data_IF_953316164835
#
_entry.id   IF_953316164835
#
_cell.length_a   1.000
_cell.length_b   1.000
_cell.length_c   1.000
_cell.angle_alpha   90.00
_cell.angle_beta   90.00
_cell.angle_gamma   90.00
#
_symmetry.space_group_name_H-M   'P 1'
#
loop_
_entity.id
_entity.type
_entity.pdbx_description
1 polymer ?
#
# COMPACT_ATOMS: atom_id res chain seq x y z
N UNK A 1 -19.99 -9.72 -45.16
CA UNK A 1 -19.15 -8.97 -44.44
C UNK A 1 -19.74 -8.61 -43.01
N UNK A 2 -19.22 -9.04 -41.92
CA UNK A 2 -20.28 -8.34 -40.79
C UNK A 2 -19.18 -7.23 -40.48
N UNK A 3 -19.43 -6.34 -40.33
CA UNK A 3 -18.50 -5.39 -39.53
C UNK A 3 -18.51 -5.24 -38.19
N UNK A 4 -17.63 -5.79 -37.49
CA UNK A 4 -17.26 -5.78 -35.87
C UNK A 4 -17.16 -4.30 -35.22
N UNK A 5 -18.19 -3.68 -34.66
CA UNK A 5 -18.33 -2.80 -34.42
C UNK A 5 -17.64 -2.54 -32.95
N UNK A 6 -16.27 -2.12 -32.61
CA UNK A 6 -15.50 -2.63 -31.50
C UNK A 6 -16.44 -1.00 -31.03
N UNK A 7 -16.78 -1.03 -29.80
CA UNK A 7 -17.21 0.03 -28.97
C UNK A 7 -15.90 0.09 -27.73
N UNK A 8 -14.94 0.79 -28.22
CA UNK A 8 -14.12 2.17 -27.23
C UNK A 8 -15.21 2.02 -26.20
N UNK A 9 -14.88 1.68 -25.31
CA UNK A 9 -15.54 2.10 -23.91
C UNK A 9 -14.65 3.39 -23.44
N UNK A 10 -15.42 4.21 -23.11
CA UNK A 10 -14.57 5.62 -23.05
C UNK A 10 -14.13 5.08 -21.30
N UNK A 11 -12.95 5.77 -21.22
CA UNK A 11 -12.03 5.97 -19.70
C UNK A 11 -12.72 6.58 -18.57
N UNK A 12 -13.65 5.94 -17.46
CA UNK A 12 -14.45 6.86 -16.92
C UNK A 12 -13.02 6.39 -15.70
N UNK A 13 -13.29 7.62 -15.02
CA UNK A 13 -12.45 7.76 -13.77
C UNK A 13 -13.24 6.80 -12.44
N UNK A 14 -12.78 6.11 -11.88
CA UNK A 14 -13.21 5.25 -10.79
C UNK A 14 -13.45 6.24 -9.74
N UNK A 15 -15.07 5.98 -9.24
CA UNK A 15 -15.64 7.15 -8.34
C UNK A 15 -14.65 7.05 -6.96
N UNK A 16 -14.46 7.88 -6.34
CA UNK A 16 -13.89 8.32 -5.10
C UNK A 16 -14.90 7.83 -4.17
N UNK A 17 -14.33 7.20 -2.94
CA UNK A 17 -14.60 6.43 -2.12
C UNK A 17 -15.18 7.02 -1.20
N UNK A 18 -15.57 6.81 -0.11
CA UNK A 18 -15.68 7.65 0.82
C UNK A 18 -14.65 7.13 1.72
N UNK A 19 -14.41 8.31 2.57
CA UNK A 19 -12.75 8.39 3.13
C UNK A 19 -12.95 9.44 4.44
N UNK A 20 -12.46 8.65 5.75
CA UNK A 20 -12.85 9.29 6.55
C UNK A 20 -11.45 9.70 7.25
N UNK A 21 -11.35 11.14 7.37
CA UNK A 21 -9.84 11.77 7.59
C UNK A 21 -10.06 11.53 9.03
N UNK A 22 -9.08 10.97 9.65
CA UNK A 22 -8.69 10.42 11.01
C UNK A 22 -7.15 10.62 11.08
N UNK A 23 -6.16 11.48 11.11
CA UNK A 23 -5.04 11.75 11.11
C UNK A 23 -4.31 11.34 12.52
N UNK A 24 -3.28 10.62 11.97
CA UNK A 24 -2.25 10.94 13.07
C UNK A 24 -1.64 11.66 13.56
N UNK A 25 -0.57 12.07 14.62
CA UNK A 25 0.32 12.78 15.10
C UNK A 25 1.47 12.86 13.81
N UNK A 26 1.35 14.20 13.23
CA UNK A 26 2.23 14.02 11.78
C UNK A 26 3.03 15.64 11.62
N UNK A 27 3.35 16.05 13.25
CA UNK A 27 4.06 17.27 13.23
C UNK A 27 5.18 17.52 12.11
N UNK A 28 6.01 18.34 12.20
CA UNK A 28 7.26 18.51 12.01
C UNK A 28 8.31 17.95 12.60
N UNK A 29 8.18 17.38 14.02
CA UNK A 29 9.27 16.23 14.38
C UNK A 29 9.35 14.96 13.90
N UNK A 30 7.97 14.48 13.56
CA UNK A 30 7.82 13.39 12.86
C UNK A 30 8.13 13.32 11.25
N UNK A 31 7.96 14.86 10.85
CA UNK A 31 8.20 14.83 9.48
C UNK A 31 10.02 15.04 9.33
N UNK A 32 10.50 15.68 10.43
CA UNK A 32 12.22 15.59 10.41
C UNK A 32 12.57 14.67 10.64
N UNK A 33 12.23 13.32 11.28
CA UNK A 33 12.49 12.27 11.31
C UNK A 33 12.50 11.31 10.30
N UNK A 34 11.26 11.65 9.57
CA UNK A 34 11.24 10.85 8.39
C UNK A 34 12.51 11.00 7.32
N UNK A 35 11.97 12.46 7.18
CA UNK A 35 13.53 13.06 6.23
C UNK A 35 14.27 12.14 6.52
N UNK A 36 14.94 12.03 7.78
CA UNK A 36 16.43 12.04 8.21
C UNK A 36 16.27 10.12 7.81
N UNK A 37 15.38 9.74 7.72
CA UNK A 37 14.96 8.24 7.86
C UNK A 37 15.22 7.68 6.35
N UNK A 38 14.50 9.09 5.48
CA UNK A 38 14.36 8.03 3.76
C UNK A 38 16.40 8.60 3.81
N UNK A 39 17.06 10.00 3.74
CA UNK A 39 17.96 10.17 3.90
C UNK A 39 19.21 8.67 3.92
N UNK A 40 19.02 7.94 5.17
CA UNK A 40 19.88 7.05 5.63
C UNK A 40 19.46 5.66 4.56
N UNK A 41 17.93 5.07 4.71
CA UNK A 41 17.89 4.36 3.99
C UNK A 41 17.61 4.70 2.05
N UNK A 42 17.17 5.55 1.90
CA UNK A 42 17.00 5.71 0.09
C UNK A 42 17.90 6.59 -0.62
N UNK A 43 18.58 7.75 0.61
CA UNK A 43 19.43 8.62 -0.19
C UNK A 43 18.91 10.01 -0.66
N UNK A 44 17.56 9.88 -0.05
CA UNK A 44 16.50 10.58 -0.44
C UNK A 44 16.74 12.00 0.55
N UNK A 45 17.20 13.23 0.06
CA UNK A 45 17.23 14.17 1.71
C UNK A 45 15.49 15.25 1.68
N UNK A 46 14.40 13.88 1.66
CA UNK A 46 12.95 14.38 1.53
C UNK A 46 12.07 13.19 2.58
N UNK A 47 11.31 14.06 3.05
CA UNK A 47 9.93 13.23 3.27
C UNK A 47 8.56 13.55 2.12
N UNK A 48 8.90 13.76 1.09
CA UNK A 48 7.57 13.78 0.08
C UNK A 48 7.81 12.52 -0.69
N UNK A 49 6.59 12.22 -0.10
CA UNK A 49 6.10 11.47 -1.18
C UNK A 49 5.38 11.28 -2.77
N UNK A 50 6.06 10.98 -3.81
CA UNK A 50 5.79 10.63 -4.68
C UNK A 50 5.51 8.86 -5.55
N UNK A 51 3.83 8.99 -5.30
CA UNK A 51 2.89 7.67 -5.18
C UNK A 51 3.40 7.03 -6.77
N UNK A 52 4.10 5.52 -6.37
CA UNK A 52 4.37 5.17 -7.78
C UNK A 52 4.20 3.41 -7.35
N UNK A 53 3.59 2.82 -6.36
CA UNK A 53 3.40 1.54 -5.68
C UNK A 53 1.87 1.66 -4.76
N UNK A 54 1.72 0.49 -4.65
CA UNK A 54 0.75 0.42 -2.96
C UNK A 54 1.07 -1.14 -2.83
N UNK A 55 1.06 -0.73 -1.37
CA UNK A 55 1.65 -2.52 -0.60
C UNK A 55 0.56 -2.10 0.37
N UNK A 56 -0.04 -3.70 0.43
CA UNK A 56 -1.29 -4.23 1.09
C UNK A 56 -0.88 -4.68 2.22
N UNK A 57 -1.38 -4.33 3.52
CA UNK A 57 -0.93 -4.67 4.48
C UNK A 57 -2.05 -5.63 5.60
N UNK A 58 -1.79 -6.84 6.68
CA UNK A 58 -2.78 -6.59 7.55
C UNK A 58 -2.19 -6.45 9.09
N UNK A 59 -3.02 -5.47 9.66
CA UNK A 59 -2.53 -5.02 11.27
C UNK A 59 -2.38 -6.20 11.73
N UNK A 60 -2.70 -6.96 11.68
CA UNK A 60 -2.54 -8.39 13.01
C UNK A 60 -3.08 -7.82 14.28
N UNK A 61 -4.14 -7.45 14.10
CA UNK A 61 -5.11 -6.54 14.97
C UNK A 61 -6.54 -7.08 14.72
N UNK A 62 -7.38 -6.94 15.75
CA UNK A 62 -8.50 -7.57 15.63
C UNK A 62 -9.82 -5.78 15.55
N UNK A 63 -8.91 -4.52 15.35
CA UNK A 63 -9.60 -3.43 15.56
C UNK A 63 -8.93 -2.25 14.55
N UNK A 64 -9.89 -1.52 14.29
CA UNK A 64 -8.91 -0.17 14.01
C UNK A 64 -8.77 0.60 15.33
N UNK A 65 -9.24 0.60 16.52
CA UNK A 65 -8.55 1.43 17.45
C UNK A 65 -7.06 0.94 18.07
N UNK A 66 -7.32 -0.31 17.71
CA UNK A 66 -5.48 -1.42 18.50
C UNK A 66 -4.50 -0.68 16.97
N UNK A 67 -4.62 -0.78 15.71
CA UNK A 67 -4.10 -0.05 14.84
C UNK A 67 -3.83 1.45 14.33
N UNK A 68 -4.86 1.81 14.73
CA UNK A 68 -4.39 3.29 14.70
C UNK A 68 -3.88 3.56 15.99
N UNK A 69 -4.22 3.53 17.22
CA UNK A 69 -2.92 3.42 18.73
C UNK A 69 -1.35 3.17 18.39
N UNK A 70 -1.23 2.12 17.61
CA UNK A 70 0.14 1.71 17.04
C UNK A 70 0.88 2.80 16.27
N UNK A 71 -0.18 3.45 15.40
CA UNK A 71 0.28 4.13 14.34
C UNK A 71 0.34 5.20 14.32
N UNK A 72 -0.25 6.03 15.62
CA UNK A 72 -0.46 7.31 16.15
C UNK A 72 1.03 7.58 17.14
N UNK A 73 1.82 6.39 17.95
CA UNK A 73 2.82 6.73 18.34
C UNK A 73 4.08 6.73 17.35
N UNK A 74 4.39 7.93 17.82
CA UNK A 74 5.68 8.05 17.56
C UNK A 74 7.24 7.75 18.48
N UNK A 75 7.29 5.95 18.34
CA UNK A 75 8.09 5.49 19.29
C UNK A 75 8.96 4.40 18.25
N UNK A 76 9.94 4.60 18.10
CA UNK A 76 10.71 3.68 18.00
C UNK A 76 10.22 1.95 17.59
N UNK A 77 10.23 1.34 16.62
CA UNK A 77 9.85 0.01 16.53
C UNK A 77 10.54 -0.99 16.70
N UNK A 78 9.87 -2.11 17.32
CA UNK A 78 10.67 -3.11 17.82
C UNK A 78 11.38 -3.71 17.49
N UNK A 79 11.45 -3.81 16.33
CA UNK A 79 11.98 -4.39 15.37
C UNK A 79 13.75 -3.79 15.00
N UNK A 80 13.46 -2.65 14.02
CA UNK A 80 14.83 -1.53 13.79
C UNK A 80 15.14 -0.98 14.71
N UNK A 81 14.12 -0.40 15.91
CA UNK A 81 14.53 0.41 16.95
C UNK A 81 14.66 1.70 16.44
N UNK A 82 14.14 2.10 14.72
CA UNK A 82 14.11 3.78 14.38
C UNK A 82 13.20 4.34 14.41
N UNK A 83 12.87 5.80 14.23
CA UNK A 83 12.39 6.86 14.38
C UNK A 83 12.16 7.17 12.72
N UNK A 84 10.91 7.85 12.36
CA UNK A 84 9.72 8.26 13.28
C UNK A 84 9.23 6.55 13.20
N UNK A 85 8.00 6.35 14.43
CA UNK A 85 7.39 5.54 14.59
C UNK A 85 6.40 4.94 13.02
N UNK A 86 6.42 3.43 12.95
CA UNK A 86 5.45 2.87 12.04
C UNK A 86 4.09 3.53 11.57
N UNK A 87 3.60 3.86 10.52
CA UNK A 87 2.71 3.80 10.09
C UNK A 87 1.62 3.50 8.72
N UNK A 88 0.94 3.98 8.58
CA UNK A 88 -0.07 3.98 7.28
C UNK A 88 -0.42 4.70 6.91
N UNK A 89 -0.63 4.60 5.76
CA UNK A 89 -1.81 6.01 4.53
C UNK A 89 -2.48 5.89 4.61
N UNK A 90 -3.69 4.24 5.15
CA UNK A 90 -4.54 4.42 5.16
C UNK A 90 -5.05 2.64 6.50
N UNK A 91 -6.25 2.68 7.05
CA UNK A 91 -6.62 1.78 7.66
C UNK A 91 -8.37 1.14 6.78
N UNK A 92 -8.37 0.05 6.53
CA UNK A 92 -10.07 -0.47 6.08
C UNK A 92 -9.88 -1.39 7.27
N UNK A 93 -11.19 -0.57 7.96
CA UNK A 93 -11.74 -1.73 8.97
C UNK A 93 -12.67 -3.10 8.15
N UNK A 94 -12.98 -3.63 9.37
CA UNK A 94 -13.56 -5.13 9.38
C UNK A 94 -15.13 -4.72 7.87
N UNK A 95 -15.87 -3.36 8.62
CA UNK A 95 -17.11 -2.59 8.55
C UNK A 95 -16.72 -2.46 6.97
N UNK A 96 -15.64 -2.22 6.56
CA UNK A 96 -15.34 -1.56 5.30
C UNK A 96 -15.21 -0.05 5.16
N UNK A 97 -15.12 0.57 6.50
CA UNK A 97 -14.45 2.01 6.67
C UNK A 97 -13.37 2.40 6.56
N UNK A 98 -13.00 2.82 5.27
CA UNK A 98 -11.80 3.53 5.01
C UNK A 98 -11.22 5.03 5.55
N UNK A 99 -10.61 4.72 6.94
CA UNK A 99 -9.82 6.32 7.60
C UNK A 99 -8.31 6.31 6.53
N UNK A 100 -7.96 7.30 6.00
CA UNK A 100 -7.04 7.86 5.89
C UNK A 100 -6.26 8.59 7.36
N UNK A 101 -4.88 8.20 7.39
CA UNK A 101 -4.52 8.88 8.39
C UNK A 101 -3.12 9.79 8.08
N UNK A 102 -2.52 9.41 6.83
CA UNK A 102 -1.41 10.49 6.37
C UNK A 102 -1.31 10.90 5.08
N UNK A 103 -1.48 12.19 5.17
CA UNK A 103 -1.06 12.38 3.65
C UNK A 103 -0.56 11.98 2.78
N UNK A 104 -1.12 11.87 1.39
CA UNK A 104 -0.59 10.94 0.50
C UNK A 104 0.46 11.74 -0.21
N UNK A 105 1.01 12.56 -0.29
CA UNK A 105 1.94 13.28 -0.64
C UNK A 105 3.77 13.22 0.87
N UNK A 106 3.77 12.31 1.59
CA UNK A 106 4.18 11.87 2.77
C UNK A 106 4.63 10.56 2.96
N UNK A 107 6.06 10.62 3.08
CA UNK A 107 6.07 9.11 3.08
C UNK A 107 5.62 8.37 4.66
N UNK A 108 5.84 7.46 4.81
CA UNK A 108 5.32 7.29 5.93
C UNK A 108 6.28 5.07 5.95
N UNK A 109 6.35 5.10 7.20
CA UNK A 109 7.19 3.55 7.67
C UNK A 109 6.41 2.11 7.43
N UNK A 110 6.19 2.02 6.20
CA UNK A 110 5.14 0.76 6.77
C UNK A 110 5.93 -0.35 6.28
N UNK A 111 7.34 -0.02 5.18
CA UNK A 111 7.82 -1.64 4.33
C UNK A 111 9.09 -0.97 3.88
N UNK A 112 9.95 -1.35 4.67
CA UNK A 112 11.68 -1.47 4.36
C UNK A 112 11.33 -1.50 2.87
N UNK A 113 12.62 -0.36 1.82
CA UNK A 113 12.70 -0.40 0.63
C UNK A 113 12.09 0.06 -0.20
N UNK A 114 10.43 0.62 0.40
CA UNK A 114 9.29 1.04 -0.64
C UNK A 114 9.26 2.23 -0.14
N UNK A 115 9.19 2.83 1.28
CA UNK A 115 8.43 3.63 1.72
C UNK A 115 8.60 5.56 1.16
N UNK A 116 9.63 5.08 0.13
CA UNK A 116 10.43 6.26 -0.47
C UNK A 116 8.90 6.65 -1.81
N UNK A 117 8.88 5.76 -1.98
CA UNK A 117 7.56 5.42 -3.70
C UNK A 117 6.24 4.48 -2.91
N UNK A 118 5.95 4.10 -2.40
CA UNK A 118 4.36 3.51 -2.03
C UNK A 118 3.95 3.79 -0.97
N UNK A 119 2.34 4.04 -1.61
CA UNK A 119 1.29 4.17 -0.19
C UNK A 119 0.99 2.78 0.04
N UNK A 120 0.80 2.52 1.56
CA UNK A 120 0.54 1.35 2.57
C UNK A 120 -0.68 1.63 2.99
N UNK A 121 -1.64 0.14 2.47
CA UNK A 121 -2.87 0.45 2.74
C UNK A 121 -3.10 -0.87 3.98
N UNK A 122 -3.56 -0.82 5.08
CA UNK A 122 -3.84 -1.49 6.33
C UNK A 122 -5.07 -1.87 6.62
N UNK A 123 -5.13 -3.53 6.42
CA UNK A 123 -6.35 -4.09 6.83
C UNK A 123 -6.66 -4.48 8.21
N UNK A 124 -7.64 -4.38 9.09
CA UNK A 124 -8.17 -4.55 10.41
C UNK A 124 -8.08 -5.97 10.18
N UNK A 125 -7.26 -7.40 10.95
CA UNK A 125 -7.47 -8.43 10.34
C UNK A 125 -6.35 -9.34 10.98
N UNK A 126 -6.77 -10.48 11.38
CA UNK A 126 -5.53 -11.24 11.69
C UNK A 126 -4.82 -12.45 10.49
N UNK A 127 -5.27 -12.32 9.87
CA UNK A 127 -4.53 -12.97 8.09
C UNK A 127 -5.53 -12.48 6.86
N UNK A 128 -4.26 -12.32 5.87
CA UNK A 128 -5.02 -12.31 4.32
C UNK A 128 -6.05 -12.87 4.28
N UNK A 129 -6.09 -14.40 4.66
CA UNK A 129 -7.67 -15.09 4.56
C UNK A 129 -8.55 -14.14 5.17
N UNK A 130 -8.91 -13.79 6.52
CA UNK A 130 -10.04 -13.42 6.95
C UNK A 130 -10.16 -11.92 5.90
N UNK A 131 -9.42 -11.21 5.36
CA UNK A 131 -9.23 -10.33 4.90
C UNK A 131 -9.79 -10.63 3.52
N UNK A 132 -9.51 -11.49 3.26
CA UNK A 132 -9.88 -11.56 1.58
C UNK A 132 -11.33 -12.60 1.81
N UNK A 133 -11.74 -12.40 2.88
CA UNK A 133 -13.07 -13.33 3.37
C UNK A 133 -14.13 -12.31 3.42
N UNK A 134 -13.79 -11.49 4.11
CA UNK A 134 -14.65 -10.43 4.70
C UNK A 134 -15.28 -9.28 2.99
N UNK A 135 -16.64 -9.65 3.11
CA UNK A 135 -16.70 -8.78 2.06
C UNK A 135 -17.11 -7.61 2.12
N UNK A 136 -17.15 -6.59 2.90
CA UNK A 136 -17.25 -5.39 3.15
C UNK A 136 -16.06 -4.80 2.87
N UNK A 137 -14.70 -4.90 4.12
CA UNK A 137 -13.80 -5.03 3.94
C UNK A 137 -13.08 -5.01 2.18
N UNK A 138 -13.06 -6.14 1.62
CA UNK A 138 -12.48 -6.30 0.40
C UNK A 138 -12.88 -5.51 -0.84
N UNK A 139 -14.22 -5.27 -0.38
CA UNK A 139 -15.20 -4.01 -1.58
C UNK A 139 -14.32 -2.86 -1.56
N UNK A 140 -14.45 -1.93 -0.34
CA UNK A 140 -13.57 -1.05 0.02
C UNK A 140 -12.35 -0.84 -0.15
N UNK A 141 -11.68 -1.86 0.14
CA UNK A 141 -10.34 -1.94 -0.27
C UNK A 141 -9.73 -1.61 -2.08
N UNK A 142 -10.55 -2.73 -2.77
CA UNK A 142 -10.71 -2.69 -4.17
C UNK A 142 -10.84 -1.27 -4.70
N UNK A 143 -12.07 -0.93 -4.53
CA UNK A 143 -12.66 0.46 -4.34
C UNK A 143 -11.36 1.64 -4.06
N UNK A 144 -10.66 1.71 -3.04
CA UNK A 144 -9.53 2.45 -2.86
C UNK A 144 -8.30 2.38 -4.20
N UNK A 145 -7.96 1.01 -3.81
CA UNK A 145 -6.93 0.86 -4.52
C UNK A 145 -7.26 1.07 -6.39
N UNK A 146 -8.34 0.54 -6.72
CA UNK A 146 -8.40 1.16 -8.04
C UNK A 146 -7.96 2.52 -8.25
N UNK A 147 -8.98 3.37 -7.26
CA UNK A 147 -8.90 4.64 -7.42
C UNK A 147 -7.59 5.86 -7.11
N UNK A 148 -6.42 4.87 -6.42
CA UNK A 148 -5.43 5.37 -6.51
C UNK A 148 -4.42 5.08 -7.63
N UNK A 149 -4.39 3.59 -8.37
CA UNK A 149 -3.88 3.42 -9.32
C UNK A 149 -4.22 4.47 -10.29
N UNK A 150 -5.42 4.83 -10.64
CA UNK A 150 -6.01 6.25 -11.40
C UNK A 150 -5.61 7.17 -11.46
N UNK A 151 -5.89 7.55 -10.47
CA UNK A 151 -4.93 8.94 -9.64
C UNK A 151 -3.81 9.05 -10.09
N UNK A 152 -3.24 8.12 -9.79
CA UNK A 152 -0.92 8.57 -9.77
C UNK A 152 0.01 7.13 -10.71
N UNK A 153 -1.52 6.90 -11.54
CA UNK A 153 -1.11 5.82 -13.09
C UNK A 153 -0.35 4.51 -12.44
N UNK A 154 -0.74 4.27 -11.40
CA UNK A 154 0.19 3.06 -10.79
C UNK A 154 -0.43 2.11 -11.30
N UNK A 155 0.51 0.94 -12.15
CA UNK A 155 0.50 -0.27 -12.97
C UNK A 155 0.04 -1.33 -11.71
N UNK A 156 -0.76 -2.68 -12.57
CA UNK A 156 -1.27 -3.67 -11.95
C UNK A 156 -0.06 -4.26 -11.31
N UNK A 157 1.62 -4.48 -11.96
CA UNK A 157 2.55 -4.68 -11.26
C UNK A 157 3.26 -4.01 -10.18
N UNK A 158 3.03 -2.49 -9.85
CA UNK A 158 3.29 -2.42 -8.87
C UNK A 158 2.18 -1.91 -7.48
N UNK A 159 1.07 -2.90 -7.37
CA UNK A 159 0.09 -3.35 -6.42
C UNK A 159 0.46 -4.37 -6.08
N UNK A 160 1.20 -4.53 -5.12
CA UNK A 160 1.93 -5.65 -4.44
C UNK A 160 1.70 -5.92 -2.66
N UNK A 161 1.71 -6.91 -2.15
CA UNK A 161 1.53 -7.79 -0.96
C UNK A 161 3.10 -6.97 -0.20
N UNK A 162 3.10 -6.73 1.23
CA UNK A 162 4.40 -6.57 1.91
C UNK A 162 5.17 -7.45 1.83
N UNK A 163 4.96 -8.92 1.61
CA UNK A 163 5.79 -10.52 1.30
C UNK A 163 6.56 -10.26 -0.34
N UNK A 164 5.68 -9.31 -0.69
CA UNK A 164 6.31 -9.37 -2.18
C UNK A 164 7.32 -8.43 -2.54
N UNK A 165 7.56 -7.33 -1.39
CA UNK A 165 8.75 -6.13 -1.55
C UNK A 165 9.96 -6.34 -1.68
N UNK A 166 10.30 -7.46 -1.73
CA UNK A 166 11.87 -7.36 -2.43
C UNK A 166 11.94 -7.92 -3.44
N UNK A 167 10.54 -8.28 -4.12
CA UNK A 167 10.82 -8.20 -5.49
C UNK A 167 10.04 -7.86 -6.37
N UNK A 168 10.26 -6.26 -5.85
CA UNK A 168 9.91 -4.72 -6.58
C UNK A 168 11.21 -4.53 -7.18
N UNK A 169 10.42 -3.72 -8.42
CA UNK A 169 11.68 -2.97 -8.72
C UNK A 169 12.14 -1.73 -8.28
N UNK A 170 11.13 -1.44 -7.42
CA UNK A 170 11.36 -0.20 -6.54
C UNK A 170 11.59 -0.22 -5.38
N UNK A 171 12.23 -1.81 -4.89
CA UNK A 171 12.67 -2.16 -3.58
C UNK A 171 14.23 -1.15 -3.95
N UNK A 172 14.18 -0.39 -2.75
CA UNK A 172 15.97 0.21 -2.06
C UNK A 172 16.05 0.36 -1.21
N UNK A 173 17.32 -0.55 -0.64
CA UNK A 173 17.70 -0.36 0.52
C UNK A 173 19.14 -0.14 0.64
N UNK A 174 19.56 1.17 1.35
CA UNK A 174 20.96 1.48 1.49
C UNK A 174 21.78 0.69 2.77
N UNK A 175 20.89 0.79 3.58
CA UNK A 175 21.56 0.07 4.60
C UNK A 175 21.51 -1.54 4.78
N UNK A 176 22.20 -2.08 4.70
CA UNK A 176 22.94 -3.74 4.26
C UNK A 176 22.04 -5.09 5.10
N UNK A 177 22.02 -4.13 6.76
CA UNK A 177 20.90 -4.88 7.82
C UNK A 177 19.85 -4.84 7.22
N UNK A 178 18.83 -3.87 6.62
CA UNK A 178 17.80 -3.95 6.47
C UNK A 178 17.08 -4.27 4.86
N UNK A 179 18.20 -4.79 4.77
CA UNK A 179 17.89 -5.00 2.65
C UNK A 179 17.14 -6.43 2.35
N UNK A 180 17.38 -7.00 3.29
CA UNK A 180 16.28 -8.14 3.08
C UNK A 180 15.04 -8.49 3.86
N UNK A 181 15.02 -7.10 4.74
CA UNK A 181 13.76 -7.37 6.15
C UNK A 181 12.59 -7.13 4.73
N UNK A 182 11.70 -8.33 5.20
CA UNK A 182 10.13 -8.35 4.80
C UNK A 182 9.87 -8.65 5.86
N UNK A 183 7.82 -8.52 5.73
CA UNK A 183 6.88 -9.63 6.44
C UNK A 183 6.70 -10.70 5.96
N UNK A 184 5.17 -11.56 6.58
CA UNK A 184 4.39 -12.43 5.61
C UNK A 184 3.15 -12.08 5.16
N UNK A 185 2.96 -10.93 5.78
CA UNK A 185 1.13 -10.49 5.02
C UNK A 185 1.03 -10.41 3.56
N UNK A 186 0.22 -10.73 2.87
CA UNK A 186 -0.07 -10.15 1.69
C UNK A 186 0.92 -11.43 0.79
N UNK A 187 0.86 -12.40 1.30
CA UNK A 187 1.73 -13.71 0.26
C UNK A 187 1.15 -13.57 -1.28
N UNK A 188 2.46 -13.64 -1.85
CA UNK A 188 1.82 -14.09 -3.55
C UNK A 188 0.18 -14.79 -3.94
N UNK A 189 -0.03 -15.55 -3.22
CA UNK A 189 -0.98 -16.40 -3.68
C UNK A 189 -2.44 -15.31 -3.06
N UNK A 190 -2.54 -14.91 -1.88
CA UNK A 190 -3.29 -14.23 -1.75
C UNK A 190 -3.51 -12.34 -2.83
N UNK A 191 -2.34 -12.27 -3.31
CA UNK A 191 -2.00 -11.05 -3.90
C UNK A 191 -2.57 -11.65 -5.24
N UNK A 192 -2.30 -12.84 -5.78
CA UNK A 192 -3.10 -13.22 -7.16
C UNK A 192 -4.66 -13.08 -7.03
N UNK A 193 -5.26 -13.61 -6.07
CA UNK A 193 -6.69 -13.35 -5.96
C UNK A 193 -6.78 -12.10 -5.97
N UNK A 194 -6.27 -11.10 -5.15
CA UNK A 194 -6.17 -10.02 -4.98
C UNK A 194 -6.21 -9.06 -6.07
N UNK A 195 -5.30 -9.12 -6.94
CA UNK A 195 -4.99 -8.84 -8.05
C UNK A 195 -6.22 -9.21 -9.46
N UNK A 196 -6.79 -10.20 -9.36
CA UNK A 196 -7.87 -10.82 -10.14
C UNK A 196 -8.95 -10.44 -10.03
N UNK A 197 -9.04 -9.47 -8.54
CA UNK A 197 -10.34 -8.94 -8.42
C UNK A 197 -10.01 -7.38 -8.92
N UNK A 198 -8.82 -6.83 -8.74
CA UNK A 198 -9.08 -5.88 -9.35
C UNK A 198 -8.88 -5.43 -10.60
N UNK A 199 -8.35 -6.54 -11.48
CA UNK A 199 -8.95 -6.32 -12.90
C UNK A 199 -10.19 -6.95 -13.28
N UNK A 200 -10.83 -7.67 -12.89
CA UNK A 200 -12.43 -7.23 -12.88
C UNK A 200 -13.05 -5.96 -12.92
N UNK A 201 -12.95 -5.20 -11.13
CA UNK A 201 -13.03 -3.71 -11.30
C UNK A 201 -12.36 -3.26 -12.42
N UNK A 202 -11.69 -3.24 -12.87
CA UNK A 202 -10.91 -2.15 -13.35
C UNK A 202 -11.31 -2.14 -14.46
N UNK A 203 -11.42 -3.17 -15.53
CA UNK A 203 -12.55 -3.43 -16.79
C UNK A 203 -13.82 -2.57 -16.95
N UNK A 204 -14.82 -2.37 -15.60
CA UNK A 204 -15.80 -1.89 -15.54
C UNK A 204 -15.45 -0.26 -15.99
N UNK A 205 -14.35 0.40 -15.82
CA UNK A 205 -13.86 1.97 -15.82
C UNK A 205 -12.73 2.12 -17.27
N UNK A 206 -13.08 1.06 -17.89
CA UNK A 206 -12.35 1.12 -19.11
C UNK A 206 -10.49 0.97 -18.64
N UNK A 207 -9.77 0.69 -17.66
CA UNK A 207 -8.76 1.06 -17.41
C UNK A 207 -7.86 -0.22 -18.17
N UNK A 208 -7.02 0.20 -18.76
CA UNK A 208 -6.16 -1.08 -18.73
C UNK A 208 -4.88 -0.94 -17.67
N UNK A 209 -5.00 -1.91 -16.82
CA UNK A 209 -3.92 -1.85 -15.61
C UNK A 209 -2.60 -2.23 -15.58
N UNK A 210 -2.10 -2.73 -16.81
CA UNK A 210 -1.38 -3.81 -17.50
C UNK A 210 -1.28 -5.22 -16.57
N UNK A 211 -0.03 -5.77 -16.65
CA UNK A 211 0.44 -7.29 -16.33
C UNK A 211 0.53 -7.56 -15.17
N UNK A 212 0.24 -8.70 -14.13
CA UNK A 212 0.83 -8.85 -12.80
C UNK A 212 2.18 -8.50 -12.74
N UNK A 213 2.56 -8.72 -11.39
CA UNK A 213 4.03 -8.55 -11.43
C UNK A 213 4.84 -9.62 -11.54
N UNK A 214 5.99 -9.44 -12.17
CA UNK A 214 6.65 -10.53 -12.77
C UNK A 214 7.51 -10.46 -11.19
N UNK A 215 7.99 -11.83 -10.75
CA UNK A 215 9.47 -12.01 -9.74
C UNK A 215 10.28 -12.00 -9.79
N UNK A 216 11.57 -10.55 -9.27
CA UNK A 216 12.47 -10.90 -9.14
C UNK A 216 13.63 -11.72 -8.33
N UNK A 217 14.53 -12.17 -8.73
CA UNK A 217 15.29 -12.43 -7.79
C UNK A 217 15.70 -11.46 -6.64
N UNK A 218 15.55 -11.79 -5.69
CA UNK A 218 15.83 -11.06 -4.44
C UNK A 218 17.21 -10.76 -4.12
N UNK A 219 17.76 -11.83 -4.40
CA UNK A 219 19.30 -11.41 -3.24
C UNK A 219 19.57 -12.12 -2.36
N UNK A 220 17.96 -12.49 -1.47
CA UNK A 220 18.07 -12.36 -0.18
C UNK A 220 17.84 -13.74 -0.15
N UNK A 221 18.50 -14.90 0.09
CA UNK A 221 18.36 -16.24 0.47
C UNK A 221 18.63 -16.92 1.71
#
# INVERSE_FOLDING_TARGET
MVALVLAALALVAPPKPHIVWKPIPFGPTRLAQMKAYSERHYGIDSYVLHPRAIVEHVTATSSFSSAYNTFSADVPDAELHELPGTCAHFIIDTDGTIYQLVRLDVMCRHTVGLNWAAIGIEHVGLSDAQVLGDAAQMRSSLELTIRLMWRYKIPLADVIGHNESLSSPLHKELDAAWRCQTHADWKRADMNVYRARLVVLARRYGMDVGPPPKLRPTGCG
#
